data_IF_886198820973
#
_entry.id   IF_886198820973
#
_cell.length_a   1.000
_cell.length_b   1.000
_cell.length_c   1.000
_cell.angle_alpha   90.00
_cell.angle_beta   90.00
_cell.angle_gamma   90.00
#
_symmetry.space_group_name_H-M   'P 1'
#
loop_
_entity.id
_entity.type
_entity.pdbx_description
1 polymer ?
#
# COMPACT_ATOMS: atom_id res chain seq x y z
N UNK A 1 6.82 32.10 18.54
CA UNK A 1 7.78 31.38 18.49
C UNK A 1 8.36 31.37 17.62
N UNK A 2 9.06 31.90 16.30
CA UNK A 2 9.37 31.44 14.76
C UNK A 2 9.83 30.73 14.29
N UNK A 3 9.08 29.82 13.27
CA UNK A 3 10.02 28.76 12.48
C UNK A 3 11.12 29.05 11.92
N UNK A 4 12.02 28.57 12.40
CA UNK A 4 13.45 28.53 12.11
C UNK A 4 13.55 27.45 10.58
N UNK A 5 13.94 28.33 9.61
CA UNK A 5 14.33 27.89 8.52
C UNK A 5 15.41 26.48 8.47
N UNK A 6 14.81 25.40 9.03
CA UNK A 6 15.74 24.33 9.13
C UNK A 6 15.83 23.73 7.39
N UNK A 7 16.24 24.85 5.97
CA UNK A 7 16.12 23.81 4.83
C UNK A 7 17.93 23.54 4.82
N UNK A 8 18.78 23.90 5.76
CA UNK A 8 20.32 23.51 5.30
C UNK A 8 20.58 22.16 6.03
N UNK A 9 20.21 21.92 6.90
CA UNK A 9 19.80 20.57 7.81
C UNK A 9 19.77 19.35 6.67
N UNK A 10 21.37 18.71 6.91
CA UNK A 10 21.43 17.25 5.70
C UNK A 10 21.40 16.51 7.19
N UNK A 11 20.57 14.94 6.70
CA UNK A 11 21.27 13.28 7.31
C UNK A 11 22.29 13.62 7.97
N UNK A 12 22.15 13.09 9.01
CA UNK A 12 23.52 12.83 10.03
C UNK A 12 24.39 11.54 9.63
N UNK A 13 23.57 10.56 9.13
CA UNK A 13 24.19 9.43 8.35
C UNK A 13 25.59 9.71 8.05
N UNK A 14 26.21 8.51 8.16
CA UNK A 14 27.70 8.67 6.98
C UNK A 14 27.41 7.10 6.41
N UNK A 15 27.82 7.31 4.52
CA UNK A 15 28.11 6.37 3.83
C UNK A 15 29.61 6.70 3.43
N UNK A 16 30.10 5.69 3.26
CA UNK A 16 31.82 5.25 3.24
C UNK A 16 32.37 6.44 3.66
N UNK A 17 32.43 6.99 4.72
CA UNK A 17 33.25 8.06 5.40
C UNK A 17 32.21 9.72 4.61
N UNK A 18 31.58 9.80 3.89
CA UNK A 18 30.76 10.96 3.46
C UNK A 18 29.11 10.94 3.50
N UNK A 19 29.22 12.58 4.28
CA UNK A 19 27.86 12.43 5.14
C UNK A 19 26.79 12.73 4.31
N UNK A 20 25.55 11.85 4.23
CA UNK A 20 24.22 11.94 3.76
C UNK A 20 24.08 13.15 3.40
N UNK A 21 24.01 13.46 1.78
CA UNK A 21 23.47 14.70 1.44
C UNK A 21 21.84 15.58 1.58
N UNK A 22 21.08 13.86 1.22
CA UNK A 22 19.63 14.14 1.85
C UNK A 22 18.98 14.68 2.57
N UNK A 23 18.02 15.22 2.41
CA UNK A 23 17.44 16.01 3.81
C UNK A 23 16.47 15.13 4.96
N UNK A 24 16.70 15.82 5.97
CA UNK A 24 16.27 14.96 7.16
C UNK A 24 14.79 14.93 6.86
N UNK A 25 14.29 13.94 7.87
CA UNK A 25 12.71 14.05 7.80
C UNK A 25 12.17 15.18 9.19
N UNK A 26 10.92 15.07 9.03
CA UNK A 26 10.64 16.60 10.05
C UNK A 26 10.67 15.66 11.34
N UNK A 27 11.06 16.56 12.21
CA UNK A 27 11.78 15.71 13.65
C UNK A 27 12.22 14.74 13.79
N UNK A 28 13.07 14.53 12.83
CA UNK A 28 13.95 13.57 12.56
C UNK A 28 15.72 14.30 12.39
N UNK A 29 16.87 13.40 12.89
CA UNK A 29 17.98 13.98 12.13
C UNK A 29 18.76 13.50 11.14
N UNK A 30 17.62 11.93 10.54
CA UNK A 30 18.19 11.23 9.80
C UNK A 30 17.04 11.23 8.34
N UNK A 31 17.53 11.04 7.34
CA UNK A 31 16.70 10.86 5.92
C UNK A 31 15.82 9.64 5.83
N UNK A 32 14.69 9.51 4.72
CA UNK A 32 14.20 8.10 4.69
C UNK A 32 14.96 6.96 5.16
N UNK A 33 15.79 6.69 4.14
CA UNK A 33 16.81 5.59 3.92
C UNK A 33 17.56 5.52 4.62
N UNK A 34 17.81 6.52 5.94
CA UNK A 34 19.06 6.46 7.39
C UNK A 34 18.20 6.60 8.09
N UNK A 35 16.81 6.15 8.95
CA UNK A 35 16.22 6.77 9.44
C UNK A 35 16.30 5.56 10.53
N UNK A 36 16.48 4.44 10.21
CA UNK A 36 17.23 2.93 10.98
C UNK A 36 18.37 3.01 11.61
N UNK A 37 19.04 3.78 11.63
CA UNK A 37 20.62 4.04 11.98
C UNK A 37 20.38 5.15 13.85
N UNK A 38 18.78 5.58 13.17
CA UNK A 38 18.40 6.24 14.92
C UNK A 38 18.23 5.42 15.86
N UNK A 39 19.01 5.28 17.30
CA UNK A 39 18.74 4.31 17.91
C UNK A 39 17.52 4.63 18.47
N UNK A 40 17.10 5.80 18.83
CA UNK A 40 15.95 6.42 19.34
C UNK A 40 14.32 5.88 18.30
N UNK A 41 14.78 5.34 17.14
CA UNK A 41 13.73 5.36 16.26
C UNK A 41 12.95 4.06 16.38
N UNK A 42 11.60 4.12 16.76
CA UNK A 42 10.62 3.07 17.32
C UNK A 42 9.63 3.33 15.60
N UNK A 43 9.20 4.17 15.16
CA UNK A 43 8.19 4.53 13.94
C UNK A 43 8.48 3.65 12.79
N UNK A 44 9.66 3.38 12.64
CA UNK A 44 10.45 2.57 11.32
C UNK A 44 11.76 1.48 11.44
N UNK A 45 11.33 -0.02 11.33
CA UNK A 45 12.08 -0.71 11.16
C UNK A 45 13.03 -1.18 10.06
N UNK A 46 13.63 -1.83 9.78
CA UNK A 46 14.38 -2.53 8.89
C UNK A 46 13.62 -3.65 8.04
N UNK A 47 12.97 -3.42 7.07
CA UNK A 47 12.52 -4.70 6.17
C UNK A 47 13.41 -6.19 6.28
N UNK A 48 13.07 -7.25 7.03
CA UNK A 48 14.38 -8.10 6.93
C UNK A 48 13.91 -8.90 5.53
N UNK A 49 13.39 -8.61 4.88
CA UNK A 49 13.43 -9.57 3.33
C UNK A 49 13.04 -11.02 3.04
N UNK A 50 14.10 -11.97 2.77
CA UNK A 50 13.86 -12.72 2.31
C UNK A 50 15.15 -13.99 2.57
N UNK A 51 14.91 -15.37 2.81
CA UNK A 51 16.29 -15.75 3.61
C UNK A 51 17.70 -15.55 2.48
N UNK A 52 17.27 -15.50 1.15
CA UNK A 52 18.07 -15.14 0.29
C UNK A 52 18.70 -13.99 -0.11
N UNK A 53 18.04 -12.91 -0.05
CA UNK A 53 18.76 -11.29 -0.19
C UNK A 53 18.05 -10.56 1.25
N UNK A 54 19.33 -10.15 2.24
CA UNK A 54 18.42 -9.07 2.93
C UNK A 54 18.24 -7.98 2.48
N UNK A 55 17.08 -7.50 3.11
CA UNK A 55 16.77 -6.46 2.51
C UNK A 55 16.50 -4.93 4.05
N UNK A 56 17.23 -4.09 3.38
CA UNK A 56 17.42 -3.18 4.22
C UNK A 56 16.20 -1.86 4.04
N UNK A 57 15.59 -1.90 3.54
CA UNK A 57 14.62 -0.60 3.71
C UNK A 57 13.75 -0.50 4.92
N UNK A 58 13.52 0.97 4.96
CA UNK A 58 13.21 1.35 6.23
C UNK A 58 11.46 1.11 5.91
N UNK A 59 10.59 -0.10 6.82
CA UNK A 59 9.21 0.28 7.26
C UNK A 59 8.58 0.61 8.16
N UNK A 60 7.01 1.17 7.81
CA UNK A 60 6.80 1.80 9.09
C UNK A 60 6.14 0.63 10.27
N UNK A 61 6.98 0.87 11.53
CA UNK A 61 6.46 -0.38 11.88
C UNK A 61 5.15 -0.28 12.74
N UNK A 62 4.01 0.55 12.14
CA UNK A 62 2.56 0.19 12.72
C UNK A 62 1.68 -0.59 11.75
N UNK A 63 2.42 -1.01 10.45
CA UNK A 63 1.71 -1.84 9.44
C UNK A 63 1.57 -3.03 9.97
N UNK A 64 2.35 -4.13 10.82
CA UNK A 64 2.15 -5.40 11.13
C UNK A 64 3.32 -5.69 12.23
N UNK A 65 3.24 -6.62 12.50
CA UNK A 65 4.39 -7.60 13.77
C UNK A 65 5.38 -7.74 13.03
N UNK A 66 5.71 -8.04 11.89
CA UNK A 66 6.88 -8.09 11.31
C UNK A 66 6.32 -7.11 9.50
N UNK A 67 6.98 -6.12 9.80
CA UNK A 67 6.21 -4.87 8.39
C UNK A 67 7.29 -5.46 7.75
N UNK A 68 7.15 -5.60 6.26
CA UNK A 68 7.82 -5.60 4.97
C UNK A 68 7.49 -4.43 4.03
N UNK A 69 8.76 -4.18 3.11
CA UNK A 69 8.69 -3.47 2.04
C UNK A 69 7.64 -4.13 0.93
N UNK A 70 7.32 -2.72 0.06
CA UNK A 70 6.22 -3.27 -1.00
C UNK A 70 6.60 -4.50 -2.31
N UNK A 71 7.68 -4.78 -1.73
CA UNK A 71 8.67 -5.98 -2.60
C UNK A 71 8.07 -7.18 -2.14
N UNK A 72 8.93 -6.98 -0.75
CA UNK A 72 8.51 -8.07 0.30
C UNK A 72 7.28 -8.40 0.94
N UNK A 73 6.40 -8.11 0.89
CA UNK A 73 5.05 -7.85 0.79
C UNK A 73 4.14 -9.49 0.87
N UNK A 74 3.62 -10.14 1.67
CA UNK A 74 3.20 -11.61 1.41
C UNK A 74 1.49 -10.92 0.75
N UNK A 75 1.86 -11.51 -0.77
CA UNK A 75 0.24 -11.29 -1.18
C UNK A 75 -0.59 -12.02 -0.58
N UNK A 76 -1.99 -11.46 -0.27
CA UNK A 76 -2.83 -12.79 -0.35
C UNK A 76 -3.49 -13.96 -1.34
N UNK A 77 -3.77 -14.77 -1.52
CA UNK A 77 -4.13 -15.73 -2.89
C UNK A 77 -5.06 -15.01 -3.62
N UNK A 78 -4.80 -15.01 -5.08
CA UNK A 78 -6.12 -14.96 -5.63
C UNK A 78 -7.32 -15.35 -5.40
N UNK A 79 -8.16 -14.70 -5.33
CA UNK A 79 -9.66 -15.23 -4.89
C UNK A 79 -10.16 -15.73 -6.07
N UNK A 80 -9.71 -15.49 -7.30
CA UNK A 80 -10.01 -15.27 -8.91
C UNK A 80 -9.54 -17.00 -8.99
N UNK A 81 -11.18 -18.07 -8.52
CA UNK A 81 -11.19 -19.16 -9.48
C UNK A 81 -11.67 -18.63 -10.58
N UNK A 82 -10.64 -19.01 -11.68
CA UNK A 82 -11.47 -18.85 -12.83
C UNK A 82 -12.36 -20.21 -13.03
N UNK A 83 -13.61 -19.84 -13.94
CA UNK A 83 -14.34 -21.16 -14.13
C UNK A 83 -13.98 -22.00 -14.81
N UNK A 84 -13.57 -23.08 -14.39
CA UNK A 84 -12.90 -24.40 -14.83
C UNK A 84 -14.16 -24.90 -16.00
N UNK A 85 -13.93 -24.43 -17.61
CA UNK A 85 -15.28 -24.56 -18.45
C UNK A 85 -15.72 -26.05 -18.09
N UNK A 86 -17.42 -25.70 -17.48
CA UNK A 86 -18.22 -26.49 -17.44
C UNK A 86 -17.51 -27.87 -19.02
N UNK A 87 -17.21 -28.51 -18.61
CA UNK A 87 -17.00 -29.85 -19.84
C UNK A 87 -18.61 -30.07 -20.55
N UNK A 88 -19.33 -29.25 -21.04
CA UNK A 88 -20.45 -29.05 -21.46
C UNK A 88 -20.98 -30.37 -21.97
N UNK A 89 -21.66 -31.34 -21.46
CA UNK A 89 -22.35 -32.90 -21.55
C UNK A 89 -22.89 -32.54 -22.94
N UNK A 90 -22.34 -32.99 -23.95
CA UNK A 90 -22.98 -33.17 -25.53
C UNK A 90 -24.20 -33.20 -25.91
N UNK A 91 -24.91 -32.58 -26.11
CA UNK A 91 -26.55 -32.43 -27.21
C UNK A 91 -27.90 -33.01 -26.01
N UNK A 92 -28.44 -32.41 -25.39
CA UNK A 92 -29.61 -32.87 -25.50
C UNK A 92 -30.54 -30.96 -25.55
N UNK A 93 -31.10 -31.25 -26.86
CA UNK A 93 -32.04 -30.53 -27.49
C UNK A 93 -32.63 -29.77 -26.02
N UNK A 94 -33.43 -28.55 -27.48
CA UNK A 94 -33.72 -27.36 -27.23
C UNK A 94 -35.09 -27.53 -26.03
N UNK A 95 -34.93 -26.62 -25.18
CA UNK A 95 -36.05 -25.78 -24.90
C UNK A 95 -35.94 -24.26 -23.86
N UNK A 96 -37.03 -23.46 -23.67
CA UNK A 96 -37.05 -22.38 -24.08
C UNK A 96 -36.16 -21.12 -23.59
N UNK A 97 -35.91 -20.06 -24.33
CA UNK A 97 -34.95 -18.60 -23.82
C UNK A 97 -36.01 -17.76 -22.70
N UNK A 98 -36.72 -18.16 -22.19
CA UNK A 98 -37.40 -17.10 -21.26
C UNK A 98 -36.72 -16.97 -19.60
N UNK A 99 -35.64 -17.46 -19.18
CA UNK A 99 -35.32 -16.72 -18.07
C UNK A 99 -34.26 -15.91 -17.96
N UNK A 100 -34.95 -14.74 -19.04
CA UNK A 100 -34.33 -13.08 -18.87
C UNK A 100 -34.71 -12.86 -17.57
N UNK A 101 -32.88 -12.71 -16.59
CA UNK A 101 -32.58 -12.28 -15.29
C UNK A 101 -33.92 -10.93 -15.12
N UNK A 102 -34.40 -10.65 -14.75
CA UNK A 102 -34.65 -9.10 -14.61
C UNK A 102 -33.42 -8.22 -14.19
N UNK A 103 -33.26 -7.14 -14.92
CA UNK A 103 -32.16 -6.42 -14.56
C UNK A 103 -33.06 -5.51 -13.56
N UNK A 104 -32.76 -5.17 -12.82
CA UNK A 104 -33.48 -4.32 -11.58
C UNK A 104 -32.60 -2.93 -12.82
N UNK A 105 -32.98 -2.13 -13.61
CA UNK A 105 -33.17 -0.79 -13.83
C UNK A 105 -32.73 0.09 -12.72
N UNK A 106 -32.04 0.27 -11.80
CA UNK A 106 -32.77 1.41 -11.06
C UNK A 106 -32.51 2.33 -12.01
N UNK A 107 -33.28 3.13 -11.92
CA UNK A 107 -33.70 4.63 -12.48
C UNK A 107 -32.53 5.42 -11.61
N UNK A 108 -31.85 6.47 -12.07
CA UNK A 108 -30.82 7.32 -11.16
C UNK A 108 -32.43 8.04 -10.80
N UNK A 109 -33.12 8.20 -9.68
CA UNK A 109 -33.78 8.68 -9.16
C UNK A 109 -33.29 9.56 -8.57
N UNK A 110 -33.64 10.88 -9.31
CA UNK A 110 -33.63 12.66 -9.44
C UNK A 110 -32.75 12.89 -8.40
N UNK A 111 -31.62 13.61 -9.14
CA UNK A 111 -30.70 14.73 -8.13
C UNK A 111 -31.57 15.33 -7.21
N UNK A 112 -31.79 15.13 -5.77
CA UNK A 112 -32.37 16.20 -4.97
C UNK A 112 -31.23 17.17 -4.55
N UNK A 113 -31.48 18.45 -5.00
CA UNK A 113 -30.59 19.69 -4.28
C UNK A 113 -30.48 19.32 -3.06
N UNK A 114 -28.94 19.60 -2.24
CA UNK A 114 -29.13 19.36 -0.71
C UNK A 114 -29.14 21.40 -0.80
N UNK A 115 -30.16 21.30 -0.09
CA UNK A 115 -30.56 22.87 0.29
C UNK A 115 -29.39 22.92 1.89
N UNK A 116 -28.33 23.71 1.87
CA UNK A 116 -27.62 24.21 3.19
C UNK A 116 -28.78 24.95 3.44
N UNK A 117 -28.66 24.75 5.02
CA UNK A 117 -29.48 26.23 5.56
C UNK A 117 -28.17 26.54 6.29
N UNK A 118 -28.17 28.73 6.27
CA UNK A 118 -27.24 29.46 7.11
C UNK A 118 -26.99 28.95 8.29
#
# INVERSE_FOLDING_TARGET
QAHTTRSSQRCLAFVDDVRCSRQPLPLSRHCLLHICQDTNQTLFKPCQGSEEVPCNKPVAASLSEEPCCPLHLRLPPQLYVPEQGLAVPEELEAAPSDLYLSAAELQPTESLPLEFSD
#
